data_IF_329042589712
#
_entry.id   IF_329042589712
#
_cell.length_a   1.000
_cell.length_b   1.000
_cell.length_c   1.000
_cell.angle_alpha   90.00
_cell.angle_beta   90.00
_cell.angle_gamma   90.00
#
_symmetry.space_group_name_H-M   'P 1'
#
loop_
_entity.id
_entity.type
_entity.pdbx_description
1 polymer ?
#
# COMPACT_ATOMS: atom_id res chain seq x y z
N UNK A 1 -13.18 22.30 5.11
CA UNK A 1 -11.84 21.22 5.21
C UNK A 1 -10.98 21.63 4.01
N UNK A 2 -9.50 20.86 4.01
CA UNK A 2 -8.49 21.78 3.19
C UNK A 2 -8.69 20.35 1.98
N UNK A 3 -8.20 21.06 0.74
CA UNK A 3 -7.76 19.33 -0.11
C UNK A 3 -6.99 18.80 0.61
N UNK A 4 -6.88 17.58 0.01
CA UNK A 4 -5.63 16.57 1.02
C UNK A 4 -5.03 15.86 -0.59
N UNK A 5 -5.52 16.33 -1.68
CA UNK A 5 -4.97 15.41 -2.72
C UNK A 5 -4.67 16.49 -3.86
N UNK A 6 -3.85 16.57 -4.57
CA UNK A 6 -3.35 17.35 -5.31
C UNK A 6 -3.31 16.71 -6.67
N UNK A 7 -2.85 17.33 -7.94
CA UNK A 7 -3.06 16.57 -9.37
C UNK A 7 -2.32 15.74 -9.41
N UNK A 8 -1.10 15.80 -8.83
CA UNK A 8 0.07 14.34 -9.18
C UNK A 8 -0.86 13.10 -8.82
N UNK A 9 -1.01 13.17 -7.49
CA UNK A 9 -1.51 12.05 -6.72
C UNK A 9 -2.64 11.88 -6.97
N UNK A 10 -3.75 12.88 -7.49
CA UNK A 10 -4.77 12.06 -8.18
C UNK A 10 -4.58 11.27 -9.65
N UNK A 11 -4.10 12.32 -10.62
CA UNK A 11 -3.34 11.27 -11.69
C UNK A 11 -2.63 10.35 -11.13
N UNK A 12 -1.71 10.05 -10.24
CA UNK A 12 -0.98 8.58 -10.39
C UNK A 12 -2.33 7.39 -9.49
N UNK A 13 -3.04 7.98 -8.87
CA UNK A 13 -4.57 7.03 -8.18
C UNK A 13 -4.77 6.15 -9.22
N UNK A 14 -5.81 7.70 -10.38
CA UNK A 14 -6.16 6.87 -11.58
C UNK A 14 -5.46 5.74 -12.37
N UNK A 15 -4.26 6.54 -12.82
CA UNK A 15 -3.83 5.10 -13.12
C UNK A 15 -3.71 3.90 -12.82
N UNK A 16 -3.04 3.87 -11.23
CA UNK A 16 -3.53 2.52 -10.36
C UNK A 16 -4.63 2.18 -10.39
N UNK A 17 -5.84 2.59 -10.46
CA UNK A 17 -7.00 1.76 -10.84
C UNK A 17 -7.14 1.75 -12.17
N UNK A 18 -7.00 2.34 -13.27
CA UNK A 18 -7.01 1.56 -14.27
C UNK A 18 -6.33 0.45 -14.79
N UNK A 19 -4.89 0.65 -14.09
CA UNK A 19 -4.11 -0.94 -14.34
C UNK A 19 -4.72 -2.10 -13.28
N UNK A 20 -5.19 -1.59 -12.07
CA UNK A 20 -6.19 -3.04 -11.29
C UNK A 20 -7.12 -3.16 -12.27
N UNK A 21 -8.16 -2.39 -12.87
CA UNK A 21 -9.14 -3.14 -13.76
C UNK A 21 -9.20 -3.41 -14.90
N UNK A 22 -7.86 -4.06 -15.89
CA UNK A 22 -7.72 -4.33 -16.45
C UNK A 22 -7.41 -5.45 -16.21
N UNK A 23 -6.26 -5.78 -15.05
CA UNK A 23 -5.45 -6.96 -14.27
C UNK A 23 -6.69 -7.71 -13.63
N UNK A 24 -8.03 -7.15 -12.89
CA UNK A 24 -9.10 -7.73 -12.57
C UNK A 24 -10.12 -8.37 -13.80
N UNK A 25 -9.99 -7.42 -14.81
CA UNK A 25 -10.76 -8.16 -15.99
C UNK A 25 -9.92 -9.51 -16.48
N UNK A 26 -8.48 -9.59 -16.59
CA UNK A 26 -8.02 -10.80 -17.12
C UNK A 26 -8.49 -11.58 -16.32
N UNK A 27 -8.80 -11.88 -15.27
CA UNK A 27 -9.28 -13.06 -14.41
C UNK A 27 -11.12 -12.72 -13.62
N UNK A 28 -11.86 -12.29 -14.70
CA UNK A 28 -13.31 -12.15 -14.51
C UNK A 28 -13.57 -11.93 -13.69
N UNK A 29 -12.99 -10.54 -12.60
CA UNK A 29 -13.48 -10.25 -11.78
C UNK A 29 -13.85 -8.14 -12.20
N UNK A 30 -15.28 -8.10 -11.49
CA UNK A 30 -15.31 -6.69 -11.94
C UNK A 30 -15.17 -5.75 -10.67
N UNK A 31 -14.09 -4.51 -11.34
CA UNK A 31 -13.69 -3.27 -10.61
C UNK A 31 -14.64 -2.49 -10.79
N UNK A 32 -15.86 -2.06 -9.33
CA UNK A 32 -16.52 -1.34 -8.99
C UNK A 32 -15.90 0.11 -9.04
N UNK A 33 -16.46 0.95 -9.81
CA UNK A 33 -15.97 2.51 -8.99
C UNK A 33 -16.49 3.44 -8.90
N UNK A 34 -16.79 4.23 -7.63
CA UNK A 34 -17.57 5.24 -7.49
C UNK A 34 -17.33 6.16 -6.87
N UNK A 35 -17.68 7.31 -6.83
CA UNK A 35 -17.23 8.64 -6.04
C UNK A 35 -17.95 9.14 -4.81
N UNK A 36 -18.98 8.03 -4.40
CA UNK A 36 -19.76 8.38 -3.12
C UNK A 36 -19.04 7.93 -2.11
N UNK A 37 -19.23 8.56 -0.74
CA UNK A 37 -18.63 7.85 0.26
C UNK A 37 -18.97 6.24 0.32
N UNK A 38 -17.74 5.39 1.41
CA UNK A 38 -17.89 4.04 0.91
C UNK A 38 -19.01 3.51 1.77
N UNK A 39 -19.80 4.01 2.75
CA UNK A 39 -21.19 3.39 3.32
C UNK A 39 -22.13 3.25 2.45
N UNK A 40 -22.13 4.65 1.15
CA UNK A 40 -23.31 4.16 0.44
C UNK A 40 -22.84 3.75 -0.64
N UNK A 41 -21.54 3.28 -1.04
CA UNK A 41 -21.77 2.18 -2.29
C UNK A 41 -21.76 0.50 -1.35
N UNK A 42 -21.24 0.53 -0.67
CA UNK A 42 -21.13 -0.96 0.10
C UNK A 42 -22.66 -1.19 -0.02
N UNK A 43 -23.50 -0.30 1.16
CA UNK A 43 -24.44 -0.72 1.59
C UNK A 43 -25.70 -0.72 0.08
N UNK A 44 -25.39 -0.24 -1.42
CA UNK A 44 -26.31 -0.16 -2.49
C UNK A 44 -25.96 -1.13 -2.85
N UNK A 45 -24.58 -1.84 -2.98
CA UNK A 45 -24.05 -3.35 -3.77
C UNK A 45 -24.50 -4.60 -2.91
N UNK A 46 -24.86 -4.25 -1.60
CA UNK A 46 -25.17 -5.33 -0.86
C UNK A 46 -26.42 -5.87 -1.03
N UNK A 47 -27.20 -3.92 -1.50
CA UNK A 47 -28.76 -4.44 -1.80
C UNK A 47 -28.98 -5.17 -3.18
N UNK A 48 -28.22 -4.86 -4.06
CA UNK A 48 -28.52 -4.74 -5.97
C UNK A 48 -27.95 -5.99 -5.96
N UNK A 49 -27.05 -6.64 -5.22
CA UNK A 49 -26.11 -7.62 -5.33
C UNK A 49 -26.44 -8.63 -4.51
N UNK A 50 -26.39 -10.13 -4.26
CA UNK A 50 -26.26 -11.28 -3.83
C UNK A 50 -25.14 -11.54 -2.88
N UNK A 51 -24.77 -10.32 -1.61
CA UNK A 51 -23.35 -10.08 -1.48
C UNK A 51 -23.63 -11.08 0.14
N UNK A 52 -22.91 -11.89 0.51
CA UNK A 52 -22.52 -13.04 1.38
C UNK A 52 -21.06 -12.23 2.65
N UNK A 53 -20.73 -12.03 1.66
CA UNK A 53 -19.41 -11.04 2.42
C UNK A 53 -18.09 -9.63 2.01
N UNK A 54 -17.58 -9.46 2.65
CA UNK A 54 -16.53 -8.01 2.63
C UNK A 54 -15.72 -8.14 2.64
N UNK A 55 -14.47 -8.31 2.15
CA UNK A 55 -13.04 -8.61 2.38
C UNK A 55 -12.23 -6.97 2.44
N UNK A 56 -11.65 -6.54 3.59
CA UNK A 56 -10.89 -5.40 3.52
C UNK A 56 -9.96 -5.35 3.99
N UNK A 57 -8.85 -4.19 4.24
CA UNK A 57 -7.39 -4.29 4.64
C UNK A 57 -7.73 -3.58 5.82
N UNK A 58 -7.39 -3.47 6.88
CA UNK A 58 -7.61 -2.90 8.32
C UNK A 58 -6.72 -1.86 8.50
N UNK A 59 -7.42 -0.61 8.59
CA UNK A 59 -6.57 0.52 8.97
C UNK A 59 -7.03 0.88 10.42
N UNK A 60 -5.91 2.02 11.27
CA UNK A 60 -6.25 2.38 12.43
C UNK A 60 -5.86 3.84 13.03
N UNK A 61 -6.14 4.76 11.72
CA UNK A 61 -6.13 6.17 12.09
C UNK A 61 -7.75 6.71 12.04
N UNK A 62 -8.19 7.66 12.54
CA UNK A 62 -9.42 7.80 12.84
C UNK A 62 -10.43 8.12 11.73
N UNK A 63 -9.85 8.65 10.85
CA UNK A 63 -10.38 8.60 9.43
C UNK A 63 -11.05 7.29 8.64
N UNK A 64 -9.80 6.26 8.92
CA UNK A 64 -10.11 5.37 8.37
C UNK A 64 -10.56 4.23 9.42
N UNK A 65 -10.90 4.50 10.61
CA UNK A 65 -11.41 3.78 11.39
C UNK A 65 -12.85 4.22 11.49
N UNK A 66 -13.34 5.73 11.71
CA UNK A 66 -14.91 6.34 11.45
C UNK A 66 -15.40 5.74 10.28
N UNK A 67 -14.97 5.45 8.94
CA UNK A 67 -15.18 5.13 7.58
C UNK A 67 -15.61 3.52 7.88
N UNK A 68 -14.90 2.66 8.20
CA UNK A 68 -15.03 1.43 8.97
C UNK A 68 -16.39 1.09 9.88
N UNK A 69 -16.26 2.06 11.06
CA UNK A 69 -17.84 1.71 11.36
C UNK A 69 -18.78 2.40 10.70
N UNK A 70 -18.91 3.25 9.87
CA UNK A 70 -19.88 3.91 9.10
C UNK A 70 -20.24 2.47 8.06
N UNK A 71 -19.59 2.05 7.50
CA UNK A 71 -20.04 1.15 6.83
C UNK A 71 -20.32 -0.25 7.58
N UNK A 72 -20.22 -0.52 8.37
CA UNK A 72 -20.69 -1.56 9.58
C UNK A 72 -22.00 -1.14 9.62
N UNK A 73 -22.10 0.11 10.51
CA UNK A 73 -23.46 0.58 10.50
C UNK A 73 -24.38 0.00 9.09
N UNK A 74 -23.76 0.62 7.79
CA UNK A 74 -24.83 1.06 6.78
C UNK A 74 -25.16 -0.25 6.32
N UNK A 75 -24.69 -1.68 7.12
CA UNK A 75 -24.97 -2.97 6.35
C UNK A 75 -25.50 -3.89 7.76
N UNK A 76 -25.71 -3.33 9.08
CA UNK A 76 -25.85 -4.21 10.39
C UNK A 76 -26.67 -4.84 9.77
N UNK A 77 -28.15 -4.71 9.13
CA UNK A 77 -29.54 -5.14 9.33
C UNK A 77 -29.48 -5.95 8.05
N UNK A 78 -28.24 -6.76 7.34
CA UNK A 78 -28.10 -7.55 6.18
C UNK A 78 -27.28 -8.60 6.87
N UNK A 79 -27.39 -9.66 6.03
CA UNK A 79 -26.37 -11.15 6.33
C UNK A 79 -24.93 -11.43 5.83
N UNK A 80 -24.49 -10.05 6.15
CA UNK A 80 -23.39 -9.63 5.35
C UNK A 80 -21.77 -10.39 6.24
N UNK A 81 -20.76 -10.90 6.29
CA UNK A 81 -19.90 -10.65 6.95
C UNK A 81 -19.03 -10.02 6.61
N UNK A 82 -18.48 -9.41 7.92
CA UNK A 82 -16.92 -8.18 7.26
C UNK A 82 -16.31 -9.00 8.14
N UNK A 83 -14.67 -9.07 6.67
CA UNK A 83 -13.82 -10.02 7.19
C UNK A 83 -12.41 -8.76 6.80
N UNK A 84 -11.73 -8.55 7.85
CA UNK A 84 -10.43 -7.35 8.00
C UNK A 84 -8.92 -8.10 8.23
N UNK A 85 -8.09 -7.83 7.26
CA UNK A 85 -6.91 -7.90 7.38
C UNK A 85 -5.93 -6.96 7.83
N UNK A 86 -4.73 -7.16 8.13
CA UNK A 86 -3.02 -6.25 8.19
C UNK A 86 -2.59 -7.24 7.15
N UNK A 87 -2.73 -6.65 5.65
CA UNK A 87 -1.56 -7.29 5.13
C UNK A 87 -0.43 -6.12 4.52
N UNK A 88 -0.63 -5.37 5.16
CA UNK A 88 0.09 -3.79 4.38
C UNK A 88 1.42 -3.77 5.14
N UNK A 89 2.11 -4.71 6.11
CA UNK A 89 3.28 -4.80 6.11
C UNK A 89 4.23 -5.96 6.03
N UNK A 90 5.67 -5.63 5.97
CA UNK A 90 6.60 -6.49 5.93
C UNK A 90 6.39 -7.72 6.73
N UNK A 91 6.94 -7.48 8.13
CA UNK A 91 6.05 -8.34 9.05
C UNK A 91 4.85 -8.25 9.49
N UNK A 92 4.22 -9.42 9.48
CA UNK A 92 2.92 -9.27 10.14
C UNK A 92 2.53 -8.75 11.44
N UNK A 93 1.70 -8.79 12.01
CA UNK A 93 1.67 -8.43 13.07
C UNK A 93 1.13 -9.78 14.37
N UNK A 94 1.31 -10.61 13.52
CA UNK A 94 1.36 -11.69 14.24
C UNK A 94 2.63 -12.81 14.38
N UNK A 95 3.28 -12.31 13.59
CA UNK A 95 4.67 -12.77 13.29
C UNK A 95 6.15 -11.80 14.17
N UNK A 96 5.26 -11.03 14.17
CA UNK A 96 6.73 -9.92 15.55
C UNK A 96 6.99 -10.54 16.75
N UNK A 97 7.64 -10.53 17.04
CA UNK A 97 8.16 -11.00 18.55
C UNK A 97 8.10 -9.85 19.85
N UNK A 98 6.49 -9.32 19.47
CA UNK A 98 5.89 -8.79 20.71
C UNK A 98 4.43 -9.19 21.25
N UNK A 99 4.64 -9.24 22.22
CA UNK A 99 2.96 -10.79 22.80
C UNK A 99 1.78 -9.10 22.56
N UNK A 100 2.03 -8.05 22.33
CA UNK A 100 1.07 -6.93 22.01
C UNK A 100 1.69 -5.77 21.78
N UNK A 101 0.74 -4.92 21.03
CA UNK A 101 1.02 -3.55 20.10
C UNK A 101 2.02 -2.61 21.19
N UNK A 102 0.90 -2.78 22.70
CA UNK A 102 1.83 -1.96 23.71
C UNK A 102 3.34 -1.90 24.15
N UNK A 103 3.67 -3.20 23.58
CA UNK A 103 4.77 -4.18 24.06
C UNK A 103 6.07 -3.51 22.62
N UNK A 104 5.51 -2.98 21.84
CA UNK A 104 6.92 -2.34 20.72
C UNK A 104 7.46 -0.96 21.21
N UNK A 105 8.94 -1.38 21.17
CA UNK A 105 9.93 -0.35 21.65
C UNK A 105 9.39 1.10 20.85
N UNK A 106 9.77 2.00 21.76
CA UNK A 106 9.71 3.45 20.98
C UNK A 106 10.97 3.79 20.49
N UNK A 107 11.61 3.05 20.93
CA UNK A 107 12.97 3.03 19.62
C UNK A 107 13.45 2.13 18.97
N UNK A 108 13.71 2.57 17.12
CA UNK A 108 13.49 1.55 16.27
C UNK A 108 14.78 0.39 16.31
N UNK A 109 15.67 1.16 16.46
CA UNK A 109 16.93 0.18 16.84
C UNK A 109 16.13 -1.42 17.75
N UNK A 110 15.74 -1.53 18.39
CA UNK A 110 15.48 -2.75 19.58
C UNK A 110 14.21 -2.81 18.80
N UNK A 111 13.48 -2.16 18.49
CA UNK A 111 12.59 -2.77 17.47
C UNK A 111 12.64 -3.78 16.18
N UNK A 112 14.16 -3.32 15.48
CA UNK A 112 14.32 -3.69 14.41
C UNK A 112 15.57 -5.45 14.42
N UNK A 113 16.12 -4.57 15.51
CA UNK A 113 17.02 -5.75 16.35
C UNK A 113 15.85 -6.86 16.54
N UNK A 114 15.11 -7.01 17.65
CA UNK A 114 14.09 -7.88 17.79
C UNK A 114 13.45 -8.67 16.54
N UNK A 115 12.89 -7.84 15.80
CA UNK A 115 12.35 -8.22 14.23
C UNK A 115 13.06 -8.66 13.59
N UNK A 116 14.38 -8.74 13.09
CA UNK A 116 15.54 -9.26 12.37
C UNK A 116 15.96 -10.78 12.92
N UNK A 117 16.07 -10.39 14.66
CA UNK A 117 16.26 -12.16 14.97
C UNK A 117 15.27 -13.09 14.76
N UNK A 118 14.00 -12.82 15.07
CA UNK A 118 12.77 -13.36 15.41
C UNK A 118 11.50 -13.65 14.30
N UNK A 119 11.65 -12.54 13.67
CA UNK A 119 10.30 -12.24 12.88
C UNK A 119 10.55 -13.25 11.45
N UNK A 120 9.51 -13.55 10.86
CA UNK A 120 9.62 -14.04 9.47
C UNK A 120 8.80 -13.40 8.55
N UNK A 121 9.24 -13.18 7.40
CA UNK A 121 8.45 -12.34 6.19
C UNK A 121 8.12 -13.63 5.34
N UNK A 122 6.39 -13.83 5.47
CA UNK A 122 5.73 -14.46 4.84
C UNK A 122 5.78 -14.42 3.74
N UNK A 123 5.58 -15.40 3.06
CA UNK A 123 5.82 -15.79 1.53
C UNK A 123 4.95 -15.28 0.72
N UNK A 124 5.16 -14.63 -0.66
CA UNK A 124 4.09 -13.72 -1.01
C UNK A 124 3.27 -15.05 -1.47
N UNK A 125 1.69 -14.66 -2.16
CA UNK A 125 0.61 -15.41 -1.88
C UNK A 125 0.52 -15.86 -3.62
N UNK A 126 0.58 -16.50 -3.97
CA UNK A 126 0.24 -17.01 -5.37
C UNK A 126 -1.05 -16.97 -5.65
N UNK A 127 -1.70 -16.16 -6.12
CA UNK A 127 -3.52 -15.88 -6.95
C UNK A 127 -3.42 -17.07 -8.19
N UNK A 128 -3.44 -18.15 -8.46
CA UNK A 128 -3.98 -18.69 -9.80
C UNK A 128 -5.19 -18.78 -9.21
N UNK A 129 -5.98 -17.85 -9.56
CA UNK A 129 -7.63 -17.17 -9.90
C UNK A 129 -8.05 -17.44 -11.17
N UNK A 130 -8.64 -18.40 -11.80
CA UNK A 130 -9.00 -18.51 -12.89
C UNK A 130 -11.05 -18.57 -12.43
N UNK A 131 -11.48 -17.43 -12.74
CA UNK A 131 -13.08 -17.33 -12.61
C UNK A 131 -13.87 -17.11 -14.23
N UNK A 132 -15.18 -18.06 -14.09
CA UNK A 132 -15.31 -17.98 -15.19
C UNK A 132 -15.99 -16.63 -15.81
N UNK A 133 -16.47 -16.52 -17.05
CA UNK A 133 -16.98 -15.13 -17.23
C UNK A 133 -18.03 -15.09 -17.00
N UNK A 134 -18.91 -15.73 -16.51
CA UNK A 134 -19.98 -15.17 -15.81
C UNK A 134 -20.11 -14.45 -14.56
N UNK A 135 -18.74 -14.48 -13.48
CA UNK A 135 -18.13 -13.84 -12.52
C UNK A 135 -18.41 -12.78 -12.66
N UNK A 136 -18.38 -12.02 -14.00
CA UNK A 136 -18.42 -10.09 -14.25
C UNK A 136 -20.17 -9.27 -14.26
N UNK A 137 -19.55 -8.85 -13.74
CA UNK A 137 -20.93 -7.66 -13.89
C UNK A 137 -21.30 -7.60 -14.98
N UNK A 138 -22.58 -7.11 -15.72
CA UNK A 138 -22.69 -6.31 -17.15
C UNK A 138 -23.12 -4.70 -17.14
N UNK A 139 -22.22 -4.47 -15.97
CA UNK A 139 -22.29 -3.10 -16.10
C UNK A 139 -20.51 -2.50 -15.80
N UNK A 140 -20.49 -1.39 -16.98
CA UNK A 140 -18.95 -0.79 -17.28
C UNK A 140 -19.26 0.51 -16.18
N UNK A 141 -18.17 0.23 -14.91
CA UNK A 141 -17.63 1.58 -14.38
C UNK A 141 -16.72 2.26 -14.30
N UNK A 142 -17.29 3.27 -15.46
CA UNK A 142 -16.07 4.39 -15.48
C UNK A 142 -15.56 5.13 -14.89
N UNK A 143 -13.98 5.05 -15.24
CA UNK A 143 -12.77 5.55 -13.91
C UNK A 143 -12.88 7.51 -14.07
N UNK A 144 -12.82 7.89 -13.13
CA UNK A 144 -12.91 9.64 -12.75
C UNK A 144 -11.98 10.04 -13.73
N UNK A 145 -11.89 10.94 -13.50
CA UNK A 145 -10.74 11.86 -14.55
C UNK A 145 -10.62 12.77 -13.58
N UNK A 146 -9.30 14.36 -13.64
CA UNK A 146 -8.79 14.65 -13.09
C UNK A 146 -9.90 15.84 -12.91
N UNK A 147 -10.92 16.43 -13.83
CA UNK A 147 -11.77 17.19 -13.40
C UNK A 147 -13.18 16.76 -12.64
N UNK A 148 -12.96 15.11 -12.17
CA UNK A 148 -14.72 15.34 -11.70
C UNK A 148 -14.08 15.25 -10.10
N UNK A 149 -12.78 15.37 -9.94
CA UNK A 149 -12.45 15.97 -8.59
C UNK A 149 -12.10 17.75 -8.58
N UNK A 150 -12.55 18.11 -9.45
CA UNK A 150 -12.31 19.78 -9.60
C UNK A 150 -10.86 20.00 -9.84
N UNK A 151 -9.44 18.95 -10.31
CA UNK A 151 -8.57 19.37 -10.72
C UNK A 151 -8.37 19.31 -12.32
N UNK A 152 -7.01 20.17 -12.56
CA UNK A 152 -6.61 20.66 -13.86
C UNK A 152 -5.86 19.94 -14.33
N UNK A 153 -5.53 19.37 -15.44
CA UNK A 153 -4.87 19.23 -16.32
C UNK A 153 -3.32 19.21 -15.62
N UNK A 154 -2.05 18.85 -16.36
CA UNK A 154 -1.01 19.33 -16.31
C UNK A 154 0.27 18.69 -16.95
N UNK A 155 1.00 19.09 -17.60
CA UNK A 155 2.53 18.39 -18.04
C UNK A 155 3.47 18.45 -17.03
N UNK A 156 3.74 16.77 -17.26
CA UNK A 156 5.01 16.52 -15.87
C UNK A 156 5.94 16.94 -16.42
N UNK A 157 6.67 18.08 -15.81
CA UNK A 157 7.93 18.37 -15.51
C UNK A 157 9.37 17.76 -15.84
N UNK A 158 9.66 18.35 -17.23
CA UNK A 158 11.20 17.21 -17.42
C UNK A 158 11.82 17.33 -16.52
N UNK A 159 12.57 17.51 -15.81
CA UNK A 159 13.05 17.41 -14.48
C UNK A 159 12.51 16.96 -13.44
N UNK A 160 11.62 16.14 -13.58
CA UNK A 160 10.66 15.42 -12.39
C UNK A 160 11.55 14.39 -11.98
N UNK A 161 11.83 14.53 -10.53
CA UNK A 161 12.40 12.98 -10.01
C UNK A 161 11.63 11.95 -9.54
N UNK A 162 10.15 11.97 -10.33
CA UNK A 162 9.65 10.77 -10.57
C UNK A 162 8.70 10.90 -11.78
N UNK A 163 9.23 10.33 -12.59
CA UNK A 163 8.99 10.47 -13.97
C UNK A 163 8.03 8.84 -14.43
N UNK A 164 7.32 8.28 -13.11
CA UNK A 164 6.98 6.85 -13.25
C UNK A 164 5.04 7.16 -13.32
N UNK A 165 4.64 6.23 -13.88
CA UNK A 165 3.14 6.23 -13.93
C UNK A 165 2.46 5.47 -12.69
N UNK A 166 1.70 5.46 -12.20
CA UNK A 166 0.40 4.78 -10.83
C UNK A 166 0.46 3.29 -11.71
N UNK A 167 0.47 2.13 -10.52
CA UNK A 167 -0.19 1.01 -10.99
C UNK A 167 0.38 -0.24 -10.52
N UNK A 168 0.30 -1.52 -10.48
CA UNK A 168 1.39 -2.59 -10.13
C UNK A 168 1.93 -2.75 -11.64
N UNK A 169 1.54 -3.17 -12.91
CA UNK A 169 2.42 -3.25 -13.56
C UNK A 169 4.06 -1.99 -13.57
N UNK A 170 3.77 -0.84 -13.42
CA UNK A 170 4.40 0.24 -13.51
C UNK A 170 5.05 0.33 -12.12
N UNK A 171 5.11 -0.18 -11.39
CA UNK A 171 5.74 -0.76 -10.02
C UNK A 171 6.66 -2.06 -10.02
N UNK A 172 6.19 -3.04 -10.56
CA UNK A 172 7.00 -4.61 -10.80
C UNK A 172 8.08 -3.59 -11.84
N UNK A 173 7.27 -3.25 -13.03
CA UNK A 173 8.88 -2.50 -13.77
C UNK A 173 9.71 -1.92 -13.60
N UNK A 174 9.81 -0.64 -12.71
CA UNK A 174 10.88 -0.31 -11.27
C UNK A 174 11.75 -1.12 -10.91
N UNK A 175 10.69 -1.99 -10.05
CA UNK A 175 11.59 -3.19 -9.25
C UNK A 175 12.42 -3.72 -9.93
N UNK A 176 12.37 -4.49 -11.25
CA UNK A 176 12.91 -5.12 -12.25
C UNK A 176 14.22 -4.07 -13.10
N UNK A 177 13.73 -3.04 -13.29
CA UNK A 177 15.21 -2.14 -14.09
C UNK A 177 15.80 -1.80 -12.70
N UNK A 178 15.56 -1.25 -11.35
CA UNK A 178 16.26 -1.42 -10.40
C UNK A 178 17.34 -2.02 -9.96
N UNK A 179 16.58 -3.41 -9.40
CA UNK A 179 17.18 -4.89 -9.37
C UNK A 179 18.41 -5.13 -10.19
N UNK A 180 17.64 -5.63 -11.26
CA UNK A 180 18.47 -6.52 -12.35
C UNK A 180 18.80 -5.87 -13.79
N UNK A 181 18.06 -5.10 -14.00
CA UNK A 181 18.51 -4.22 -15.56
C UNK A 181 19.87 -3.58 -15.31
N UNK A 182 20.04 -2.73 -14.40
CA UNK A 182 20.30 -1.24 -14.00
C UNK A 182 21.60 -1.37 -12.49
N UNK A 183 21.61 -2.74 -11.85
CA UNK A 183 21.61 -2.88 -10.48
C UNK A 183 22.19 -1.70 -9.75
N UNK A 184 20.92 -1.06 -9.94
CA UNK A 184 21.16 0.35 -8.89
C UNK A 184 21.13 0.04 -7.34
N UNK A 185 20.34 -1.09 -6.89
CA UNK A 185 20.61 -1.84 -5.44
C UNK A 185 21.77 -2.38 -5.21
N UNK A 186 22.69 -2.19 -6.09
CA UNK A 186 23.55 -2.41 -5.34
C UNK A 186 24.52 -1.59 -4.50
N UNK A 187 24.37 -0.32 -4.80
CA UNK A 187 24.88 0.96 -4.41
C UNK A 187 23.75 1.99 -2.83
N UNK A 188 22.29 1.30 -3.29
CA UNK A 188 21.57 2.15 -2.83
C UNK A 188 22.14 2.98 -1.57
N UNK A 189 22.94 2.40 -0.69
CA UNK A 189 23.44 2.85 0.12
C UNK A 189 23.94 4.20 0.20
N UNK A 190 24.64 4.79 -0.50
CA UNK A 190 25.52 5.69 -1.09
C UNK A 190 24.97 6.70 -1.88
N UNK A 191 24.00 6.11 -2.84
CA UNK A 191 23.28 7.22 -3.33
C UNK A 191 21.74 7.55 -3.18
N UNK A 192 21.49 6.78 -2.47
CA UNK A 192 19.58 6.83 -1.65
C UNK A 192 19.34 8.64 -1.11
N UNK A 193 20.28 9.13 -0.79
CA UNK A 193 20.22 10.78 -0.57
C UNK A 193 20.27 12.01 -1.72
N UNK A 194 20.78 11.06 -2.50
CA UNK A 194 20.57 12.26 -3.91
C UNK A 194 19.64 12.77 -3.80
N UNK A 195 19.44 14.22 -4.82
CA UNK A 195 18.28 14.89 -5.04
C UNK A 195 17.69 15.32 -6.46
N UNK A 196 18.89 14.86 -7.30
CA UNK A 196 18.93 15.41 -9.12
C UNK A 196 18.72 14.08 -9.69
N UNK A 197 17.64 13.86 -10.75
CA UNK A 197 17.30 12.89 -11.05
C UNK A 197 16.49 11.56 -10.55
N UNK A 198 16.20 10.41 -11.13
CA UNK A 198 14.91 9.54 -11.33
C UNK A 198 16.09 8.22 -10.14
N UNK A 199 17.41 7.82 -10.35
CA UNK A 199 18.11 6.71 -10.20
C UNK A 199 18.78 6.77 -8.84
N UNK A 200 19.30 8.08 -8.41
CA UNK A 200 19.50 8.15 -6.75
C UNK A 200 19.55 6.87 -5.83
N UNK A 201 17.95 6.53 -5.97
CA UNK A 201 16.98 5.98 -5.12
C UNK A 201 15.56 5.14 -5.61
N UNK A 202 15.59 4.21 -4.79
CA UNK A 202 14.39 3.07 -5.50
C UNK A 202 12.96 3.97 -6.37
N UNK A 203 12.58 4.49 -5.43
CA UNK A 203 11.18 5.58 -5.32
C UNK A 203 9.83 4.53 -5.41
N UNK A 204 9.91 3.54 -4.83
CA UNK A 204 9.33 2.96 -4.17
C UNK A 204 7.86 3.33 -3.59
N UNK A 205 8.30 4.33 -2.58
CA UNK A 205 6.58 4.42 -2.00
C UNK A 205 5.88 5.03 -2.49
N UNK A 206 5.53 5.95 -3.70
CA UNK A 206 4.42 6.19 -4.15
C UNK A 206 3.07 4.45 -4.31
N UNK A 207 3.99 3.75 -4.60
CA UNK A 207 3.12 2.66 -4.85
C UNK A 207 3.16 1.49 -3.82
N UNK A 208 4.16 1.78 -3.05
CA UNK A 208 3.76 1.13 -1.73
C UNK A 208 2.65 1.63 -1.11
N UNK A 209 2.42 3.02 -0.85
CA UNK A 209 1.73 4.20 0.00
C UNK A 209 0.04 3.82 -0.39
N UNK A 210 0.00 3.20 -2.12
CA UNK A 210 -1.58 2.77 -2.64
C UNK A 210 -1.42 1.44 -2.46
N UNK A 211 -0.25 0.28 -2.59
CA UNK A 211 -0.41 -1.40 -2.44
C UNK A 211 -0.42 -1.79 -3.31
N UNK A 212 0.23 -1.11 -4.80
CA UNK A 212 0.08 -1.35 -5.97
C UNK A 212 1.49 -2.66 -5.81
N UNK A 213 2.51 -2.39 -5.31
CA UNK A 213 3.75 -3.20 -4.98
C UNK A 213 3.50 -3.29 -3.27
N UNK A 214 3.55 -4.20 -3.04
CA UNK A 214 3.97 -4.77 -1.43
C UNK A 214 5.45 -4.79 -0.56
N UNK A 215 5.97 -4.62 0.36
CA UNK A 215 6.92 -4.40 1.19
C UNK A 215 7.40 -5.85 1.29
N UNK A 216 6.61 -6.99 1.31
CA UNK A 216 6.92 -8.83 0.88
C UNK A 216 7.49 -8.66 0.12
N UNK A 217 6.84 -8.33 -1.59
CA UNK A 217 7.44 -8.18 -2.92
C UNK A 217 8.97 -8.13 -2.87
N UNK A 218 8.86 -6.54 -2.35
CA UNK A 218 10.38 -6.23 -2.57
C UNK A 218 11.63 -6.66 -2.21
N UNK A 219 11.13 -7.40 -0.46
CA UNK A 219 11.90 -7.78 0.08
C UNK A 219 12.12 -9.34 -0.30
N UNK A 220 11.48 -10.15 -0.80
CA UNK A 220 11.66 -11.29 -1.52
C UNK A 220 12.43 -11.19 -3.23
N UNK A 221 12.25 -10.25 -3.79
CA UNK A 221 12.82 -9.85 -4.81
C UNK A 221 14.37 -9.50 -4.55
N UNK A 222 14.67 -8.62 -3.62
CA UNK A 222 15.86 -8.57 -2.87
C UNK A 222 16.47 -9.56 -2.54
N UNK A 223 15.97 -10.82 -1.93
CA UNK A 223 16.83 -12.25 -1.38
C UNK A 223 16.63 -13.06 -2.78
N UNK A 224 16.29 -13.04 -3.66
CA UNK A 224 16.60 -13.62 -4.99
C UNK A 224 17.78 -13.16 -5.55
N UNK A 225 17.99 -11.80 -6.22
CA UNK A 225 19.19 -10.19 -6.41
C UNK A 225 20.21 -11.00 -5.35
N UNK A 226 19.90 -11.01 -4.05
CA UNK A 226 20.96 -11.30 -3.27
C UNK A 226 22.02 -13.06 -3.96
N UNK A 227 21.10 -13.71 -3.43
CA UNK A 227 21.39 -15.00 -3.94
C UNK A 227 22.11 -15.04 -5.63
N UNK A 228 21.65 -14.99 -6.50
CA UNK A 228 21.89 -14.84 -7.96
C UNK A 228 23.27 -13.67 -8.41
N UNK A 229 23.33 -12.45 -7.80
CA UNK A 229 23.78 -11.16 -7.92
C UNK A 229 24.97 -10.96 -7.12
N UNK A 230 24.38 -10.41 -5.93
CA UNK A 230 25.23 -10.14 -5.03
C UNK A 230 24.58 -9.69 -3.89
N UNK A 231 25.11 -9.81 -2.62
CA UNK A 231 24.88 -9.74 -1.68
C UNK A 231 25.59 -8.68 -0.72
N UNK A 232 25.47 -7.03 -0.13
CA UNK A 232 26.14 -6.79 0.03
C UNK A 232 25.32 -5.27 1.35
N UNK A 233 25.72 -4.61 1.58
CA UNK A 233 25.14 -3.14 2.75
C UNK A 233 23.97 -2.56 2.40
N UNK A 234 24.02 -2.07 0.61
CA UNK A 234 23.28 -2.04 0.18
C UNK A 234 21.85 -2.61 -0.23
N UNK A 235 21.89 -3.97 -0.55
CA UNK A 235 20.70 -4.59 -0.76
C UNK A 235 20.03 -4.69 1.14
N UNK A 236 21.23 -4.67 2.04
CA UNK A 236 20.55 -5.07 3.14
C UNK A 236 19.76 -3.72 3.60
N UNK A 237 20.77 -2.46 3.18
CA UNK A 237 19.92 -1.02 3.73
C UNK A 237 18.33 -0.83 3.18
N UNK A 238 18.33 -1.34 2.24
CA UNK A 238 16.74 -1.35 1.14
C UNK A 238 15.88 -2.36 2.19
N UNK A 239 15.87 -3.62 2.64
CA UNK A 239 15.54 -4.17 3.21
C UNK A 239 15.15 -3.05 4.91
N UNK A 240 16.62 -3.02 5.36
CA UNK A 240 16.05 -1.90 6.28
C UNK A 240 15.25 -0.70 6.67
N UNK A 241 15.12 0.06 4.98
CA UNK A 241 14.44 1.19 4.55
C UNK A 241 13.07 0.13 4.80
N UNK A 242 12.46 -0.79 4.25
CA UNK A 242 11.26 -1.23 4.81
C UNK A 242 11.08 -2.04 6.28
N UNK A 243 12.31 -2.11 6.49
CA UNK A 243 11.68 -2.06 8.26
C UNK A 243 11.68 -0.70 8.99
N UNK A 244 11.84 -0.08 8.77
CA UNK A 244 11.64 1.42 8.99
C UNK A 244 9.75 1.66 8.75
N UNK A 245 9.24 1.70 7.80
CA UNK A 245 7.74 1.72 7.01
C UNK A 245 7.35 1.34 8.14
N UNK A 246 7.76 -0.47 8.43
CA UNK A 246 7.15 -0.63 9.35
C UNK A 246 6.89 -0.40 10.75
N UNK A 247 7.78 0.03 11.25
CA UNK A 247 7.95 0.50 12.53
C UNK A 247 6.82 1.84 12.45
N UNK A 248 7.11 2.72 11.91
CA UNK A 248 6.20 3.78 11.45
C UNK A 248 4.65 3.29 11.88
N UNK A 249 4.74 2.39 10.90
CA UNK A 249 3.14 2.15 11.39
C UNK A 249 2.61 1.32 12.50
N UNK A 250 3.86 0.76 13.11
CA UNK A 250 3.71 0.00 14.22
C UNK A 250 3.50 1.25 15.61
N UNK A 251 4.26 2.40 15.41
CA UNK A 251 4.24 3.69 16.28
C UNK A 251 2.71 3.64 15.99
N UNK A 252 2.25 4.08 14.82
CA UNK A 252 0.79 4.67 14.14
C UNK A 252 0.05 3.59 15.32
N UNK A 253 -0.05 2.36 15.14
CA UNK A 253 -1.05 1.74 15.42
C UNK A 253 -1.09 1.66 17.32
N UNK A 254 0.24 1.79 17.52
CA UNK A 254 0.54 2.02 19.19
C UNK A 254 -0.27 3.07 20.12
N UNK A 255 -0.22 4.10 18.83
CA UNK A 255 -0.28 5.63 19.82
C UNK A 255 -1.67 6.29 19.10
N UNK A 256 -2.51 6.05 18.32
CA UNK A 256 -3.64 5.94 17.56
C UNK A 256 -3.12 7.61 17.38
N UNK A 257 -4.16 8.50 17.45
CA UNK A 257 -4.42 9.58 17.01
C UNK A 257 -3.25 10.54 17.89
N UNK A 258 -2.26 10.19 18.43
CA UNK A 258 -1.60 11.01 19.25
C UNK A 258 -0.57 11.97 18.20
N UNK A 259 -0.22 10.39 16.77
CA UNK A 259 1.14 10.89 16.48
C UNK A 259 0.46 12.29 16.01
N UNK A 260 -0.75 12.60 15.98
CA UNK A 260 -1.27 14.06 14.85
C UNK A 260 -1.71 15.32 15.69
N UNK A 261 -1.34 14.52 17.66
CA UNK A 261 -1.45 15.81 17.93
C UNK A 261 -0.17 16.33 18.22
N UNK A 262 -0.16 18.12 18.56
CA UNK A 262 0.70 19.03 19.16
C UNK A 262 1.86 18.33 19.68
N UNK A 263 2.02 17.68 21.05
CA UNK A 263 2.26 17.13 22.09
C UNK A 263 2.90 15.61 21.59
N UNK A 264 2.40 15.44 20.50
CA UNK A 264 2.92 13.77 19.99
C UNK A 264 2.61 12.75 20.69
N UNK A 265 3.85 11.69 20.39
CA UNK A 265 3.54 10.82 21.48
C UNK A 265 3.67 10.61 23.02
N UNK A 266 4.76 11.62 23.38
CA UNK A 266 5.49 11.69 25.00
C UNK A 266 4.59 12.44 25.57
N UNK A 267 3.37 13.14 24.81
CA UNK A 267 2.27 14.10 25.71
C UNK A 267 3.31 14.95 26.46
N UNK A 268 4.74 15.53 26.09
CA UNK A 268 5.51 17.00 26.49
C UNK A 268 4.30 18.26 25.98
N UNK A 269 4.06 19.16 27.32
CA UNK A 269 3.67 20.00 27.19
C UNK A 269 4.69 20.70 26.39
#
# INVERSE_FOLDING_TARGET
GFKKTGPYRAQFLIETIKNLKEKLKEKNITLVVSLTKPEHCISTLVKNHNISAVYYQKEWTQEEQEVEHLVKESIKTSEVTLHSYYDQFLFHPKDIPFSSINEIPKIYTAFRKACEKKAVVRPLVNLEINLPKTNLLNEDYAIPKLKDFGLSEFTVHPNTAFPYKGGETEGLKRINEYHWDTNHIASYKETRNGMIGSEYSSKYSAWLANGSISARQIYWDIKDYEKKVKKNQSTYWMIFELIWRDYFMYISLKYGNSIFKLNGILSKD
#
